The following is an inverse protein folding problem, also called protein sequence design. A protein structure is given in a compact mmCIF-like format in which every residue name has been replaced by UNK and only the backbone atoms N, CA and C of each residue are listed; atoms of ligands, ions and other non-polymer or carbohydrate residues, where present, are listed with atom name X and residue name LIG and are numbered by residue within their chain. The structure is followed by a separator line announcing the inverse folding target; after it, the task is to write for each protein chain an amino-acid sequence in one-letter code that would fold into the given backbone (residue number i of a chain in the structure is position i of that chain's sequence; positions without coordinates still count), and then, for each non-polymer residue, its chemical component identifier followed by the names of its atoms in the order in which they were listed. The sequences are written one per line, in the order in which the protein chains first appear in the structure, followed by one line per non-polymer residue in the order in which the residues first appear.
data_IF_851094463185
#
_entry.id   IF_851094463185
#
_cell.length_a   1.000
_cell.length_b   1.000
_cell.length_c   1.000
_cell.angle_alpha   90.00
_cell.angle_beta   90.00
_cell.angle_gamma   90.00
#
_symmetry.space_group_name_H-M   'P 1'
#
loop_
_entity.id
_entity.type
_entity.pdbx_description
1 polymer ?
#
# COMPACT_ATOMS: atom_id res chain seq x y z
N UNK A 1 -39.68 -29.18 12.16
CA UNK A 1 -40.10 -28.30 12.48
C UNK A 1 -40.53 -26.52 11.45
N UNK A 2 -41.31 -26.61 12.40
CA UNK A 2 -41.92 -24.93 11.75
C UNK A 2 -40.73 -23.86 11.97
N UNK A 3 -39.91 -23.23 10.61
CA UNK A 3 -39.29 -22.38 10.77
C UNK A 3 -40.01 -20.93 11.61
N UNK A 4 -39.91 -21.16 13.18
CA UNK A 4 -40.60 -19.68 13.67
C UNK A 4 -40.29 -18.44 12.71
N UNK A 5 -41.01 -18.10 12.78
CA UNK A 5 -40.95 -16.20 12.32
C UNK A 5 -40.45 -15.67 13.29
N UNK A 6 -39.67 -14.40 12.51
CA UNK A 6 -38.66 -13.38 13.70
C UNK A 6 -39.67 -12.63 14.33
N UNK A 7 -40.66 -12.78 14.37
CA UNK A 7 -41.68 -11.74 15.28
C UNK A 7 -41.96 -12.60 16.78
N UNK A 8 -42.06 -14.09 16.31
CA UNK A 8 -42.21 -15.17 17.64
C UNK A 8 -41.35 -15.36 18.16
N UNK A 9 -40.37 -15.32 17.50
CA UNK A 9 -38.90 -15.09 18.08
C UNK A 9 -38.61 -13.77 19.21
N UNK A 10 -38.72 -12.62 18.58
CA UNK A 10 -38.17 -11.62 19.37
C UNK A 10 -38.89 -11.89 20.34
N UNK A 11 -40.67 -11.84 20.35
CA UNK A 11 -41.60 -12.02 21.74
C UNK A 11 -40.90 -13.63 22.46
N UNK A 12 -40.31 -14.40 22.26
CA UNK A 12 -39.94 -15.30 23.09
C UNK A 12 -38.15 -15.25 24.05
N UNK A 13 -37.57 -14.86 23.10
CA UNK A 13 -36.33 -14.04 23.71
C UNK A 13 -36.61 -12.74 24.49
N UNK A 14 -37.58 -12.24 24.66
CA UNK A 14 -38.21 -11.33 25.71
C UNK A 14 -37.32 -9.91 25.47
N UNK A 15 -37.06 -9.59 23.67
CA UNK A 15 -36.90 -8.53 23.68
C UNK A 15 -37.98 -7.35 23.09
N UNK A 16 -38.92 -7.94 22.27
CA UNK A 16 -40.53 -7.32 22.66
C UNK A 16 -41.48 -8.41 22.95
N UNK A 17 -42.95 -7.06 23.15
CA UNK A 17 -44.29 -8.35 23.90
C UNK A 17 -44.78 -7.87 22.47
N UNK A 18 -46.15 -9.01 22.78
CA UNK A 18 -46.95 -9.40 21.83
C UNK A 18 -47.99 -8.08 21.32
N UNK A 19 -47.67 -6.78 22.35
CA UNK A 19 -48.58 -5.68 21.44
C UNK A 19 -47.67 -4.63 20.99
N UNK A 20 -46.33 -4.98 21.64
CA UNK A 20 -45.52 -4.57 20.31
C UNK A 20 -45.06 -4.99 18.53
N UNK A 21 -45.34 -6.42 18.67
CA UNK A 21 -45.43 -7.14 18.01
C UNK A 21 -46.55 -6.66 16.90
N UNK A 22 -47.83 -6.78 17.35
CA UNK A 22 -48.78 -6.27 16.08
C UNK A 22 -48.49 -4.71 15.82
N UNK A 23 -48.16 -4.34 16.86
CA UNK A 23 -47.83 -2.71 16.24
C UNK A 23 -46.60 -2.59 15.01
N UNK A 24 -45.90 -3.14 15.41
CA UNK A 24 -44.86 -3.51 14.37
C UNK A 24 -45.39 -4.09 12.81
N UNK A 25 -46.10 -5.14 12.91
CA UNK A 25 -46.89 -5.42 11.74
C UNK A 25 -47.83 -4.36 11.23
N UNK A 26 -48.49 -4.06 12.16
CA UNK A 26 -49.50 -2.82 11.41
C UNK A 26 -49.03 -1.92 10.78
N UNK A 27 -47.66 -1.47 11.57
CA UNK A 27 -46.49 -0.38 10.76
C UNK A 27 -45.92 -1.03 9.38
N UNK A 28 -45.47 -2.13 9.65
CA UNK A 28 -45.10 -2.54 8.40
C UNK A 28 -45.81 -2.61 7.13
N UNK A 29 -47.08 -3.06 7.21
CA UNK A 29 -48.01 -2.90 5.74
C UNK A 29 -48.27 -1.93 5.78
N UNK A 30 -48.33 -0.68 6.45
CA UNK A 30 -48.35 0.55 6.22
C UNK A 30 -47.53 1.12 5.03
N UNK A 31 -45.86 0.13 5.01
CA UNK A 31 -45.08 1.17 4.53
C UNK A 31 -44.06 0.32 3.67
N UNK A 32 -44.64 -0.79 3.53
CA UNK A 32 -44.04 -2.02 2.68
C UNK A 32 -42.49 -2.12 3.36
N UNK A 33 -42.64 -2.37 4.35
CA UNK A 33 -41.20 -2.91 5.16
C UNK A 33 -40.82 -4.14 5.65
N UNK A 34 -39.86 -4.79 5.86
CA UNK A 34 -39.53 -5.61 6.81
C UNK A 34 -40.21 -5.60 7.71
N UNK A 35 -40.30 -6.69 8.94
CA UNK A 35 -41.21 -6.54 9.98
C UNK A 35 -40.24 -6.09 11.03
N UNK A 36 -38.48 -6.27 11.12
CA UNK A 36 -37.81 -6.00 11.95
C UNK A 36 -37.32 -4.60 11.35
N UNK A 37 -37.21 -4.40 10.31
CA UNK A 37 -36.91 -2.30 10.05
C UNK A 37 -38.34 -2.19 10.77
N UNK A 38 -39.61 -2.14 10.57
CA UNK A 38 -40.84 -1.91 11.34
C UNK A 38 -40.46 -1.30 12.65
N UNK A 39 -39.77 -2.60 13.49
CA UNK A 39 -39.56 -2.61 14.82
C UNK A 39 -38.43 -1.37 14.87
N UNK A 40 -37.55 -1.58 14.54
CA UNK A 40 -36.42 -0.72 14.92
C UNK A 40 -37.04 0.65 14.08
N UNK A 41 -37.69 0.92 13.54
CA UNK A 41 -38.20 2.32 13.21
C UNK A 41 -39.27 3.19 14.09
N UNK A 42 -39.73 2.29 14.55
CA UNK A 42 -40.50 2.22 15.80
C UNK A 42 -39.67 2.65 17.33
N UNK A 43 -38.74 2.05 17.25
CA UNK A 43 -37.57 2.37 18.65
C UNK A 43 -37.73 1.06 19.57
N UNK A 44 -38.35 0.43 19.07
CA UNK A 44 -38.41 -1.50 19.43
C UNK A 44 -37.67 -2.18 19.97
N UNK A 45 -36.90 -1.83 19.24
CA UNK A 45 -35.31 -3.01 18.85
C UNK A 45 -34.50 -2.30 18.27
N UNK A 46 -33.06 -2.77 18.51
CA UNK A 46 -31.91 -2.06 17.71
C UNK A 46 -31.88 -3.05 16.38
N UNK A 47 -30.77 -2.74 15.62
CA UNK A 47 -30.48 -3.54 14.07
C UNK A 47 -29.76 -4.95 15.16
N UNK A 48 -28.82 -4.76 15.74
CA UNK A 48 -28.29 -5.87 16.60
C UNK A 48 -29.40 -6.78 17.12
N UNK A 49 -30.54 -6.36 17.65
CA UNK A 49 -31.09 -7.50 18.90
C UNK A 49 -31.98 -8.12 17.29
N UNK A 50 -32.20 -7.73 16.36
CA UNK A 50 -32.85 -8.20 14.87
C UNK A 50 -31.83 -9.15 14.26
N UNK A 51 -30.60 -8.66 13.92
CA UNK A 51 -29.50 -9.78 13.52
C UNK A 51 -29.04 -10.85 14.79
N UNK A 52 -29.46 -10.59 16.10
CA UNK A 52 -29.18 -12.02 16.81
C UNK A 52 -30.06 -12.88 16.70
N UNK A 53 -31.24 -12.45 16.50
CA UNK A 53 -32.57 -13.24 16.38
C UNK A 53 -32.62 -14.08 14.90
N UNK A 54 -31.85 -12.93 13.96
CA UNK A 54 -31.83 -14.01 12.73
C UNK A 54 -30.78 -15.04 12.95
N UNK A 55 -29.70 -15.06 14.04
CA UNK A 55 -28.44 -15.58 14.21
C UNK A 55 -29.16 -16.75 15.02
N UNK A 56 -30.12 -16.96 15.60
CA UNK A 56 -30.70 -17.79 16.37
C UNK A 56 -31.62 -18.68 15.43
N UNK A 57 -32.69 -18.26 14.66
CA UNK A 57 -33.49 -18.67 13.33
C UNK A 57 -32.24 -19.82 12.27
N UNK A 58 -31.18 -19.23 12.02
CA UNK A 58 -30.08 -19.65 11.55
C UNK A 58 -29.32 -20.70 11.85
N UNK A 59 -29.39 -20.52 13.37
CA UNK A 59 -28.29 -21.64 13.72
C UNK A 59 -26.62 -21.19 13.80
N UNK A 60 -26.24 -20.13 13.70
CA UNK A 60 -25.03 -19.05 13.40
C UNK A 60 -24.69 -18.17 14.40
N UNK A 61 -23.72 -18.35 14.96
CA UNK A 61 -22.81 -17.82 16.23
C UNK A 61 -23.28 -15.94 15.77
N UNK A 62 -23.68 -15.00 16.62
CA UNK A 62 -23.80 -14.06 16.84
C UNK A 62 -22.69 -13.53 17.43
N UNK A 63 -21.47 -12.45 17.23
CA UNK A 63 -20.67 -11.67 17.83
C UNK A 63 -21.12 -9.69 17.94
N UNK A 64 -21.14 -9.79 18.96
CA UNK A 64 -20.89 -8.04 19.06
C UNK A 64 -20.01 -7.19 19.15
N UNK A 65 -19.41 -6.56 17.99
CA UNK A 65 -18.30 -6.06 17.68
C UNK A 65 -17.83 -5.08 18.80
N UNK A 66 -16.70 -4.98 19.53
CA UNK A 66 -15.93 -3.86 20.17
C UNK A 66 -14.45 -3.60 19.61
N UNK A 67 -14.55 -2.50 19.46
CA UNK A 67 -12.83 -1.95 19.13
C UNK A 67 -11.79 -2.19 19.85
N UNK A 68 -12.55 -2.38 21.23
CA UNK A 68 -10.85 -2.69 22.31
C UNK A 68 -10.62 -4.20 22.31
N UNK A 69 -11.62 -5.41 21.69
CA UNK A 69 -11.44 -6.81 21.75
C UNK A 69 -10.80 -7.24 20.13
N UNK A 70 -10.79 -6.24 19.25
CA UNK A 70 -10.37 -6.05 17.73
C UNK A 70 -8.87 -6.47 18.34
N UNK A 71 -7.98 -7.06 17.29
CA UNK A 71 -6.33 -7.20 17.05
C UNK A 71 -6.49 -6.80 15.56
N UNK A 72 -6.27 -5.18 16.01
CA UNK A 72 -5.73 -4.08 14.51
C UNK A 72 -5.07 -4.83 13.31
N UNK A 73 -3.89 -5.41 14.38
CA UNK A 73 -2.95 -5.84 13.29
C UNK A 73 -2.99 -6.92 12.61
N UNK A 74 -3.66 -7.71 13.18
CA UNK A 74 -3.58 -8.97 12.51
C UNK A 74 -4.99 -8.80 11.68
N UNK A 75 -5.70 -7.72 11.37
CA UNK A 75 -6.99 -7.29 10.81
C UNK A 75 -6.08 -7.16 9.29
N UNK A 76 -4.85 -6.15 9.39
CA UNK A 76 -4.58 -5.61 8.73
C UNK A 76 -3.51 -6.36 7.95
N UNK A 77 -3.34 -7.66 7.95
CA UNK A 77 -2.61 -9.10 7.41
C UNK A 77 -3.63 -8.99 5.92
N UNK A 78 -4.68 -8.76 6.67
CA UNK A 78 -6.08 -8.95 4.87
C UNK A 78 -5.61 -7.60 3.83
N UNK A 79 -6.02 -7.95 3.08
CA UNK A 79 -6.23 -7.01 1.36
C UNK A 79 -7.75 -5.99 2.28
N UNK A 80 -7.49 -4.10 2.55
CA UNK A 80 -8.24 -3.45 2.67
C UNK A 80 -9.71 -3.56 2.07
N UNK A 81 -8.89 -4.25 0.60
CA UNK A 81 -10.09 -4.30 -0.81
C UNK A 81 -10.92 -5.42 -0.51
N UNK A 82 -10.62 -6.36 -0.04
CA UNK A 82 -10.99 -7.79 0.20
C UNK A 82 -12.06 -7.29 1.09
N UNK A 83 -11.60 -6.92 2.50
CA UNK A 83 -12.54 -6.59 3.61
C UNK A 83 -13.79 -5.79 3.51
N UNK A 84 -13.73 -4.93 2.80
CA UNK A 84 -14.36 -3.87 2.18
C UNK A 84 -15.16 -4.02 1.61
N UNK A 85 -14.85 -5.35 0.44
CA UNK A 85 -15.57 -6.07 -0.83
C UNK A 85 -16.40 -6.51 0.19
N UNK A 86 -16.13 -7.51 0.71
CA UNK A 86 -17.25 -9.18 1.12
C UNK A 86 -17.25 -8.60 2.45
N UNK A 87 -17.22 -6.76 3.51
CA UNK A 87 -17.78 -6.93 4.26
C UNK A 87 -17.32 -7.35 5.68
N UNK A 88 -16.43 -7.96 6.04
CA UNK A 88 -16.20 -9.28 7.16
C UNK A 88 -14.92 -8.68 7.94
N UNK A 89 -14.59 -9.01 9.03
CA UNK A 89 -13.70 -9.02 10.03
C UNK A 89 -12.78 -10.38 10.46
N UNK A 90 -11.49 -10.44 10.11
CA UNK A 90 -11.09 -11.90 10.75
C UNK A 90 -10.65 -11.67 12.27
N UNK A 91 -11.47 -12.50 12.66
CA UNK A 91 -10.95 -12.68 14.59
C UNK A 91 -10.15 -13.24 14.57
N UNK A 92 -9.70 -14.45 14.53
CA UNK A 92 -8.36 -15.22 14.71
C UNK A 92 -8.23 -16.48 14.01
N UNK A 93 -7.31 -17.25 13.68
CA UNK A 93 -6.43 -18.56 13.13
C UNK A 93 -5.95 -19.02 14.07
N UNK A 94 -6.25 -20.37 14.46
CA UNK A 94 -5.78 -21.58 15.47
C UNK A 94 -5.93 -23.13 14.44
N UNK A 95 -4.73 -23.32 14.25
CA UNK A 95 -4.47 -24.27 13.39
C UNK A 95 -5.04 -24.40 11.80
N UNK A 96 -6.00 -25.07 11.53
CA UNK A 96 -6.62 -25.22 10.01
C UNK A 96 -8.00 -24.47 10.08
N UNK A 97 -7.70 -23.66 11.16
CA UNK A 97 -9.24 -22.84 11.32
C UNK A 97 -9.01 -20.87 11.48
N UNK A 98 -9.46 -20.24 10.15
CA UNK A 98 -9.71 -18.70 9.84
C UNK A 98 -11.17 -18.89 10.66
N UNK A 99 -10.87 -18.16 11.82
CA UNK A 99 -12.62 -17.52 12.37
C UNK A 99 -12.70 -15.78 11.46
N UNK A 100 -14.23 -15.92 10.89
CA UNK A 100 -14.26 -14.53 10.44
C UNK A 100 -15.63 -14.07 10.97
N UNK A 101 -16.18 -12.82 10.92
CA UNK A 101 -17.59 -12.57 11.14
C UNK A 101 -17.74 -11.88 10.13
N UNK A 102 -19.02 -11.84 9.27
CA UNK A 102 -19.25 -11.02 8.78
C UNK A 102 -21.13 -10.71 8.61
N UNK A 103 -21.71 -9.71 7.50
CA UNK A 103 -23.27 -9.84 7.52
C UNK A 103 -23.78 -10.67 6.72
N UNK A 104 -23.40 -11.57 5.97
CA UNK A 104 -23.85 -12.49 5.12
C UNK A 104 -23.42 -13.85 5.01
N UNK A 105 -23.31 -14.63 5.85
CA UNK A 105 -22.82 -16.05 6.20
C UNK A 105 -22.79 -17.10 5.25
N UNK A 106 -23.67 -16.45 4.38
CA UNK A 106 -23.88 -17.77 3.11
C UNK A 106 -23.25 -17.40 2.05
N UNK A 107 -21.96 -16.59 2.13
CA UNK A 107 -21.36 -16.06 0.61
C UNK A 107 -20.43 -17.06 0.68
N UNK A 108 -20.15 -17.62 -0.60
CA UNK A 108 -19.68 -19.05 -0.89
C UNK A 108 -18.46 -18.20 -1.20
N UNK A 109 -18.65 -16.96 -2.08
CA UNK A 109 -17.73 -16.45 -2.88
C UNK A 109 -16.45 -15.65 -1.73
N UNK A 110 -17.04 -15.09 -0.81
CA UNK A 110 -15.95 -14.43 0.83
C UNK A 110 -15.27 -15.80 1.08
N UNK A 111 -15.88 -17.17 1.08
CA UNK A 111 -15.57 -18.28 1.97
C UNK A 111 -14.58 -19.00 1.26
N UNK A 112 -14.78 -19.03 -0.25
CA UNK A 112 -13.93 -19.86 -1.01
C UNK A 112 -12.60 -18.88 -0.91
N UNK A 113 -12.51 -17.67 -1.13
CA UNK A 113 -11.14 -16.84 -1.66
C UNK A 113 -10.50 -16.55 -0.58
N UNK A 114 -11.10 -16.64 0.58
CA UNK A 114 -10.27 -17.12 2.21
C UNK A 114 -9.76 -17.99 2.30
N UNK A 115 -10.23 -19.26 1.89
CA UNK A 115 -9.92 -20.45 2.25
C UNK A 115 -8.63 -20.89 1.22
N UNK A 116 -9.01 -20.26 -0.04
CA UNK A 116 -7.70 -20.00 -0.95
C UNK A 116 -6.30 -19.11 -0.93
N UNK A 117 -6.84 -18.42 -0.10
CA UNK A 117 -6.05 -16.82 0.56
C UNK A 117 -4.68 -17.84 1.48
N UNK A 118 -6.17 -18.20 2.72
CA UNK A 118 -5.40 -19.15 3.85
C UNK A 118 -4.50 -20.40 4.09
N UNK A 119 -5.03 -21.23 3.04
CA UNK A 119 -5.33 -22.43 2.85
C UNK A 119 -5.53 -23.13 4.67
N UNK A 120 -6.98 -23.13 4.84
CA UNK A 120 -7.66 -23.24 6.18
C UNK A 120 -8.98 -23.38 5.62
N UNK A 121 -9.55 -23.69 6.71
CA UNK A 121 -11.34 -23.69 6.79
C UNK A 121 -11.93 -22.61 7.32
N UNK A 122 -12.59 -22.03 6.62
CA UNK A 122 -13.46 -21.04 7.18
C UNK A 122 -14.53 -20.84 8.06
N UNK A 123 -14.76 -19.94 9.35
CA UNK A 123 -15.67 -20.86 10.39
C UNK A 123 -16.47 -19.45 10.03
N UNK A 124 -16.90 -19.43 10.19
CA UNK A 124 -18.16 -17.86 10.19
C UNK A 124 -18.87 -17.89 11.03
N UNK A 125 -18.94 -16.55 11.62
CA UNK A 125 -20.00 -16.23 12.74
C UNK A 125 -20.97 -15.15 11.90
N UNK A 126 -21.98 -14.28 12.18
CA UNK A 126 -22.75 -13.15 12.14
C UNK A 126 -22.25 -12.15 12.91
N UNK A 127 -22.41 -10.99 12.48
CA UNK A 127 -22.68 -9.64 13.11
C UNK A 127 -22.93 -8.56 12.34
N UNK A 128 -23.43 -7.01 12.73
CA UNK A 128 -24.12 -6.14 12.54
C UNK A 128 -23.20 -5.88 11.15
N UNK A 129 -23.92 -5.74 10.28
CA UNK A 129 -22.75 -5.40 8.87
C UNK A 129 -22.70 -3.69 8.67
N UNK A 130 -23.35 -2.72 9.58
CA UNK A 130 -23.07 -1.45 9.77
C UNK A 130 -21.31 -1.25 10.68
N UNK A 131 -21.54 -2.35 11.83
CA UNK A 131 -20.86 -2.02 12.77
C UNK A 131 -19.45 -2.26 11.98
N UNK A 132 -19.52 -3.72 11.06
CA UNK A 132 -18.33 -3.99 10.59
C UNK A 132 -17.74 -3.31 9.82
N UNK A 133 -18.40 -2.30 8.99
CA UNK A 133 -18.09 -1.24 7.85
C UNK A 133 -17.31 -0.29 9.00
N UNK A 134 -18.12 0.30 9.94
CA UNK A 134 -17.54 1.49 10.97
C UNK A 134 -16.59 0.98 11.32
N UNK A 135 -16.38 0.00 11.65
CA UNK A 135 -15.04 -0.78 12.02
C UNK A 135 -13.64 -0.67 11.55
N UNK A 136 -14.37 -1.23 10.45
CA UNK A 136 -13.05 -1.33 8.86
C UNK A 136 -12.21 -0.11 8.62
N UNK A 137 -13.70 0.62 8.55
CA UNK A 137 -13.23 2.54 7.92
C UNK A 137 -12.53 2.79 9.35
N UNK A 138 -12.36 2.70 10.37
CA UNK A 138 -11.39 3.41 11.56
C UNK A 138 -10.16 2.68 11.38
N UNK A 139 -10.34 1.05 11.37
CA UNK A 139 -8.97 0.47 11.44
C UNK A 139 -8.37 0.33 10.05
N UNK A 140 -8.34 0.72 8.55
CA UNK A 140 -8.22 1.34 7.52
C UNK A 140 -7.59 2.38 7.02
N UNK A 141 -8.34 3.47 7.90
CA UNK A 141 -7.80 4.83 8.18
C UNK A 141 -6.92 5.20 8.88
N UNK A 142 -6.61 4.24 9.80
CA UNK A 142 -5.09 3.82 10.71
C UNK A 142 -4.39 3.60 9.58
N UNK A 143 -3.83 3.02 8.25
CA UNK A 143 -3.15 2.70 6.87
C UNK A 143 -3.40 3.80 5.76
N UNK A 144 -2.43 4.42 6.00
CA UNK A 144 -2.51 5.85 4.87
C UNK A 144 -2.73 4.84 3.43
N UNK A 145 -3.18 5.66 2.64
CA UNK A 145 -2.95 4.50 0.73
C UNK A 145 -1.48 5.34 0.61
N UNK A 146 -0.61 5.90 0.96
CA UNK A 146 0.78 6.05 0.98
C UNK A 146 1.05 4.94 1.75
N UNK A 147 0.87 4.57 2.60
CA UNK A 147 1.45 3.27 3.75
C UNK A 147 0.80 1.53 2.43
N UNK A 148 -0.27 1.50 2.03
CA UNK A 148 -0.42 0.68 1.02
C UNK A 148 0.18 0.78 -0.18
N UNK A 149 0.39 1.82 -1.13
CA UNK A 149 1.11 2.24 -2.26
C UNK A 149 2.42 1.38 -1.74
N UNK A 150 3.33 2.26 -0.78
CA UNK A 150 4.67 1.66 -0.73
C UNK A 150 4.94 0.72 -0.16
N UNK A 151 4.30 -0.39 0.38
CA UNK A 151 4.41 -1.21 0.84
C UNK A 151 4.57 -2.38 -0.55
N UNK A 152 3.65 -2.61 -1.32
CA UNK A 152 3.64 -2.86 -2.58
C UNK A 152 4.92 -2.41 -3.50
N UNK A 153 4.71 -1.25 -3.64
CA UNK A 153 6.32 -0.69 -4.29
C UNK A 153 7.48 -0.60 -4.02
N UNK A 154 7.67 -0.86 -3.36
CA UNK A 154 8.96 -1.19 -2.04
C UNK A 154 9.26 -2.74 -2.62
N UNK A 155 8.37 -3.75 -2.42
CA UNK A 155 8.98 -4.45 -3.11
C UNK A 155 8.95 -5.02 -4.45
N UNK A 156 8.45 -4.07 -4.93
CA UNK A 156 8.19 -4.37 -6.68
C UNK A 156 9.83 -3.42 -7.21
N UNK A 157 10.55 -2.20 -6.06
CA UNK A 157 11.67 -1.99 -6.02
C UNK A 157 13.12 -2.72 -5.81
N UNK A 158 12.43 -4.05 -5.35
CA UNK A 158 13.58 -4.89 -4.91
C UNK A 158 13.85 -5.41 -6.44
N UNK A 159 15.83 -5.48 -6.43
CA UNK A 159 16.20 -5.99 -7.62
C UNK A 159 15.70 -5.36 -9.36
N UNK A 160 15.73 -3.78 -8.58
CA UNK A 160 15.84 -3.01 -9.72
C UNK A 160 16.72 -2.02 -9.97
N UNK A 161 16.75 -0.99 -10.92
CA UNK A 161 17.72 0.09 -10.97
C UNK A 161 16.76 1.35 -10.63
N UNK A 162 15.90 1.70 -9.99
CA UNK A 162 14.95 2.75 -9.69
C UNK A 162 15.42 2.97 -8.77
N UNK A 163 16.14 4.50 -8.40
CA UNK A 163 17.02 4.74 -7.18
C UNK A 163 16.65 6.67 -6.71
N UNK A 164 15.51 7.01 -7.37
CA UNK A 164 14.87 8.14 -6.89
C UNK A 164 12.87 7.80 -6.90
N UNK A 165 12.41 8.25 -6.15
CA UNK A 165 10.82 8.33 -5.73
C UNK A 165 10.78 10.25 -5.68
N UNK A 166 9.91 10.80 -6.16
CA UNK A 166 9.73 12.09 -6.09
C UNK A 166 8.09 12.07 -5.61
N UNK A 167 7.68 12.34 -4.43
CA UNK A 167 7.00 12.91 -3.64
C UNK A 167 6.31 14.53 -4.34
N UNK A 168 5.33 14.87 -5.19
CA UNK A 168 5.12 16.22 -5.44
C UNK A 168 3.82 16.36 -5.08
N UNK A 169 3.31 17.13 -3.65
CA UNK A 169 2.03 17.69 -3.34
C UNK A 169 2.01 19.02 -3.91
N UNK A 170 0.85 19.09 -4.37
CA UNK A 170 -0.27 20.91 -4.65
C UNK A 170 -1.66 20.26 -4.58
N UNK A 171 -2.07 21.39 -3.18
CA UNK A 171 -2.66 21.54 -2.33
C UNK A 171 -2.61 20.64 -1.95
N UNK A 172 -4.33 19.51 -1.63
CA UNK A 172 -3.93 18.03 -1.00
C UNK A 172 -3.49 17.15 -1.66
N UNK A 173 -3.49 17.39 -3.47
CA UNK A 173 -2.67 16.14 -3.88
C UNK A 173 -1.26 16.18 -4.19
N UNK A 174 -1.12 14.61 -4.06
CA UNK A 174 0.20 13.76 -4.07
C UNK A 174 0.18 13.11 -5.36
N UNK A 175 1.19 13.31 -6.10
CA UNK A 175 1.68 12.19 -6.95
C UNK A 175 2.92 12.27 -7.05
N UNK A 176 3.45 10.61 -6.84
CA UNK A 176 4.77 9.86 -6.79
C UNK A 176 4.88 9.60 -8.18
N UNK A 177 6.37 9.94 -8.47
CA UNK A 177 7.31 9.61 -9.50
C UNK A 177 8.29 8.44 -9.23
N UNK A 178 8.59 7.59 -9.95
CA UNK A 178 9.53 6.96 -9.88
C UNK A 178 11.08 7.42 -11.31
N UNK A 179 12.15 7.53 -10.73
CA UNK A 179 12.68 7.44 -11.85
C UNK A 179 14.47 6.52 -11.58
N UNK A 180 15.05 6.42 -12.40
CA UNK A 180 15.63 5.64 -12.94
C UNK A 180 16.23 5.29 -14.28
N UNK A 181 17.78 5.30 -14.70
CA UNK A 181 18.61 4.56 -15.66
C UNK A 181 17.63 5.85 -17.12
N UNK A 182 17.09 6.96 -17.42
CA UNK A 182 16.81 7.47 -18.16
C UNK A 182 15.09 7.68 -18.01
N UNK A 183 14.95 6.46 -17.24
CA UNK A 183 12.95 6.15 -16.86
C UNK A 183 12.48 7.21 -16.10
N UNK A 184 11.57 7.68 -16.47
CA UNK A 184 10.31 8.54 -15.65
C UNK A 184 9.20 7.76 -15.83
N UNK A 185 8.48 7.44 -14.65
CA UNK A 185 6.91 6.81 -14.41
C UNK A 185 6.11 7.34 -13.34
N UNK A 186 4.90 7.69 -13.99
CA UNK A 186 3.60 7.84 -12.53
C UNK A 186 3.76 6.71 -11.86
N UNK A 187 3.54 6.59 -10.67
CA UNK A 187 3.51 5.68 -9.74
C UNK A 187 2.16 5.44 -9.13
N UNK A 188 1.69 6.64 -8.64
CA UNK A 188 0.17 6.79 -7.45
C UNK A 188 0.22 8.14 -7.36
N UNK A 189 -1.50 8.33 -7.05
CA UNK A 189 -1.70 9.49 -7.00
C UNK A 189 -2.97 9.43 -5.95
N UNK A 190 -2.42 10.09 -4.93
CA UNK A 190 -3.35 10.01 -3.40
C UNK A 190 -3.43 11.71 -2.78
N UNK A 191 -4.39 11.72 -1.87
CA UNK A 191 -4.44 12.91 -1.24
C UNK A 191 -4.28 12.70 0.34
N UNK A 192 -3.42 13.61 0.64
CA UNK A 192 -3.26 13.71 2.43
C UNK A 192 -3.00 15.02 3.02
N UNK A 193 -3.24 15.14 3.80
CA UNK A 193 -3.04 16.72 4.47
C UNK A 193 -1.94 16.12 5.64
N UNK A 194 -1.40 17.17 6.71
CA UNK A 194 -0.32 16.91 7.36
C UNK A 194 1.07 17.02 6.82
N UNK A 195 2.55 16.45 7.78
CA UNK A 195 3.77 16.11 7.46
C UNK A 195 3.94 15.16 6.40
N UNK A 196 4.30 15.45 5.36
CA UNK A 196 4.37 14.27 4.14
C UNK A 196 6.03 13.46 4.51
N UNK A 197 6.92 14.13 4.70
CA UNK A 197 8.22 13.69 5.15
C UNK A 197 8.41 12.61 6.40
N UNK A 198 7.79 13.20 7.97
CA UNK A 198 7.43 12.05 8.66
C UNK A 198 7.00 10.95 8.74
N UNK A 199 6.00 10.93 7.65
CA UNK A 199 5.26 9.93 6.98
C UNK A 199 5.93 8.77 6.09
N UNK A 200 6.56 9.59 5.00
CA UNK A 200 7.30 8.90 4.26
C UNK A 200 8.97 8.03 4.91
N UNK A 201 9.49 8.82 6.34
CA UNK A 201 10.28 8.12 6.82
C UNK A 201 10.49 7.10 7.04
N UNK A 202 9.10 7.05 8.32
CA UNK A 202 8.43 6.06 9.18
C UNK A 202 8.28 4.62 8.56
N UNK A 203 7.74 5.23 6.97
CA UNK A 203 7.53 4.01 6.56
C UNK A 203 8.31 3.34 5.70
N UNK A 204 9.27 3.58 5.22
CA UNK A 204 10.80 3.12 4.40
C UNK A 204 11.69 2.37 5.35
N UNK A 205 11.57 3.32 6.74
CA UNK A 205 12.11 2.44 7.94
C UNK A 205 11.90 0.93 8.33
N UNK A 206 10.32 1.24 8.41
CA UNK A 206 9.66 0.25 8.79
C UNK A 206 9.56 -1.12 7.50
N UNK A 207 10.01 -0.93 6.73
CA UNK A 207 9.78 -2.10 5.46
C UNK A 207 11.18 -2.41 5.45
N UNK A 208 12.67 -1.74 6.08
CA UNK A 208 14.08 -2.29 6.13
C UNK A 208 14.78 -1.06 5.28
N UNK A 209 13.98 -0.09 5.09
CA UNK A 209 15.04 0.63 4.02
C UNK A 209 15.27 1.67 5.02
N UNK A 210 16.90 2.28 4.53
CA UNK A 210 16.50 3.72 4.88
C UNK A 210 16.62 4.79 3.90
N UNK A 211 16.78 6.10 4.13
CA UNK A 211 16.47 7.15 2.89
C UNK A 211 17.31 8.13 3.06
N UNK A 212 18.00 8.68 1.77
CA UNK A 212 18.31 10.05 2.25
C UNK A 212 17.00 11.13 1.58
N UNK A 213 16.91 12.00 1.92
CA UNK A 213 15.60 12.74 0.66
C UNK A 213 16.14 14.27 1.00
N UNK A 214 15.64 14.87 0.23
CA UNK A 214 15.04 16.51 0.19
C UNK A 214 14.41 16.64 0.01
N UNK A 215 13.89 18.01 0.89
CA UNK A 215 12.47 18.69 0.54
C UNK A 215 13.16 20.18 -0.12
N UNK A 216 11.59 20.64 -0.55
CA UNK A 216 11.91 21.43 -1.64
C UNK A 216 10.39 22.23 -1.19
N UNK A 217 10.20 23.13 -0.91
CA UNK A 217 8.66 23.86 -1.05
C UNK A 217 8.81 25.29 -1.17
N UNK A 218 7.52 25.71 -1.86
CA UNK A 218 7.30 27.27 -2.02
C UNK A 218 5.64 27.05 -1.97
N UNK A 219 4.88 28.51 -2.26
CA UNK A 219 3.72 28.89 -1.77
C UNK A 219 2.80 27.46 -2.04
N UNK A 220 3.11 27.23 -3.33
CA UNK A 220 2.13 26.74 -4.21
C UNK A 220 2.43 24.87 -4.43
N UNK A 221 3.30 24.46 -3.94
CA UNK A 221 4.04 22.95 -4.18
C UNK A 221 5.04 23.05 -2.97
N UNK A 222 4.72 21.77 -2.35
CA UNK A 222 6.15 20.82 -1.76
C UNK A 222 6.10 19.19 -2.32
N UNK A 223 7.47 19.65 -2.86
CA UNK A 223 8.28 18.32 -3.19
C UNK A 223 9.37 17.74 -1.91
N UNK A 224 9.38 16.52 -2.55
CA UNK A 224 10.52 15.22 -1.39
C UNK A 224 10.66 14.55 -2.38
N UNK A 225 11.93 14.72 -2.29
CA UNK A 225 12.82 13.78 -3.37
C UNK A 225 13.26 12.67 -2.12
N UNK A 226 12.67 11.59 -2.44
CA UNK A 226 13.47 10.14 -1.85
C UNK A 226 14.55 9.34 -3.09
N UNK A 227 15.69 8.72 -1.45
CA UNK A 227 16.36 7.81 -1.83
C UNK A 227 16.76 6.68 -1.51
N UNK A 228 16.23 5.68 -1.96
CA UNK A 228 15.12 4.56 -0.85
C UNK A 228 16.84 3.63 -0.64
N UNK A 229 17.63 2.80 0.36
CA UNK A 229 18.58 2.42 0.81
C UNK A 229 18.40 1.37 1.74
N UNK A 230 18.41 -0.01 0.63
CA UNK A 230 17.51 -1.52 0.95
C UNK A 230 18.85 -1.60 2.52
N UNK A 231 18.15 -2.31 3.70
CA UNK A 231 19.50 -2.29 4.23
C UNK A 231 19.92 -3.99 4.27
N UNK A 232 18.88 -4.66 3.54
CA UNK A 232 19.46 -5.92 3.41
C UNK A 232 21.09 -6.18 2.47
N UNK A 233 21.29 -4.69 2.00
CA UNK A 233 22.90 -4.99 1.41
C UNK A 233 23.79 -4.61 2.78
N UNK A 234 23.51 -4.45 3.46
CA UNK A 234 23.96 -3.52 4.57
C UNK A 234 24.25 -3.72 6.09
N UNK A 235 25.06 -4.20 6.58
CA UNK A 235 25.01 -4.16 7.82
C UNK A 235 24.95 -3.10 8.82
N UNK A 236 25.93 -1.72 8.55
CA UNK A 236 26.05 -0.72 9.74
C UNK A 236 26.29 -0.15 8.33
N UNK A 237 25.04 1.57 8.68
CA UNK A 237 25.26 2.80 8.08
C UNK A 237 25.96 3.35 9.06
N UNK A 238 27.24 3.55 8.54
CA UNK A 238 28.17 4.87 9.04
C UNK A 238 27.45 6.45 8.77
N UNK A 239 27.33 6.94 9.50
CA UNK A 239 26.55 8.89 9.73
C UNK A 239 27.15 9.30 7.70
N UNK A 240 27.93 8.48 7.16
CA UNK A 240 28.59 9.51 5.88
C UNK A 240 28.65 8.72 4.65
N UNK A 241 27.54 7.52 4.23
CA UNK A 241 26.92 7.09 3.16
C UNK A 241 26.63 8.20 2.14
N UNK A 242 27.65 7.26 0.94
CA UNK A 242 27.59 7.73 -0.69
C UNK A 242 26.01 7.38 -0.97
N UNK A 243 25.43 8.44 -1.71
CA UNK A 243 24.49 8.71 -2.63
C UNK A 243 24.88 9.57 -3.51
N UNK A 244 25.84 9.44 -4.84
CA UNK A 244 25.73 10.23 -5.88
C UNK A 244 25.00 10.53 -6.96
N UNK A 245 24.04 11.27 -7.22
CA UNK A 245 23.37 11.46 -8.34
C UNK A 245 22.97 12.61 -8.78
N UNK A 246 22.97 12.95 -10.17
CA UNK A 246 23.11 14.08 -10.70
C UNK A 246 21.96 13.74 -11.77
N UNK A 247 20.55 14.87 -11.88
CA UNK A 247 19.55 14.43 -12.49
C UNK A 247 19.14 15.61 -13.66
N UNK A 248 18.56 15.11 -14.63
CA UNK A 248 18.26 16.03 -15.65
C UNK A 248 17.49 15.74 -16.33
N UNK A 249 16.63 14.48 -15.72
CA UNK A 249 15.06 14.23 -15.91
C UNK A 249 13.97 14.77 -15.30
N UNK A 250 13.31 16.14 -16.19
CA UNK A 250 12.55 17.21 -15.17
C UNK A 250 11.12 17.11 -15.95
N UNK A 251 10.01 17.30 -14.83
CA UNK A 251 8.52 17.50 -15.36
C UNK A 251 8.23 18.75 -14.96
N UNK A 252 7.15 19.09 -15.70
CA UNK A 252 6.36 20.03 -15.79
C UNK A 252 5.96 20.49 -14.03
N UNK A 253 5.80 19.46 -13.56
CA UNK A 253 5.17 19.58 -12.35
C UNK A 253 6.75 20.21 -11.04
N UNK A 254 7.49 19.05 -11.61
CA UNK A 254 8.66 19.42 -10.91
C UNK A 254 9.40 21.17 -11.25
N UNK A 255 9.13 21.45 -12.15
CA UNK A 255 9.52 23.21 -12.60
C UNK A 255 8.86 23.90 -11.89
N UNK A 256 8.20 23.77 -11.14
CA UNK A 256 7.10 24.82 -10.44
C UNK A 256 7.06 24.20 -9.49
N UNK A 257 7.92 23.60 -8.61
CA UNK A 257 8.25 23.20 -7.10
C UNK A 257 10.02 23.72 -7.31
N UNK A 258 10.53 24.10 -8.15
CA UNK A 258 11.88 24.43 -8.19
C UNK A 258 11.93 25.63 -8.72
N UNK A 259 12.40 26.66 -7.90
CA UNK A 259 13.20 28.06 -8.37
C UNK A 259 13.75 27.51 -9.42
N UNK A 260 13.99 28.56 -10.53
CA UNK A 260 14.84 27.82 -11.95
C UNK A 260 16.59 28.23 -11.65
N UNK A 261 17.00 28.48 -10.17
CA UNK A 261 18.14 28.66 -9.88
C UNK A 261 18.74 27.19 -9.20
N UNK A 262 17.80 26.21 -9.14
CA UNK A 262 18.26 25.21 -7.78
C UNK A 262 18.77 23.96 -8.98
N UNK A 263 19.20 24.26 -9.93
CA UNK A 263 19.65 23.27 -11.42
C UNK A 263 21.15 22.99 -11.21
N UNK A 264 21.28 21.89 -10.84
CA UNK A 264 23.11 21.43 -11.01
C UNK A 264 23.48 21.48 -9.83
N UNK A 265 22.91 21.40 -8.23
CA UNK A 265 23.36 20.52 -7.14
C UNK A 265 24.32 18.70 -7.64
N UNK A 266 25.31 18.72 -7.33
CA UNK A 266 25.52 17.07 -7.46
C UNK A 266 25.51 16.81 -5.76
N UNK A 267 24.85 15.88 -5.71
CA UNK A 267 24.27 15.38 -4.18
C UNK A 267 25.73 14.22 -4.38
N UNK A 268 26.61 14.57 -2.95
CA UNK A 268 27.72 13.90 -2.63
C UNK A 268 27.41 13.20 -1.24
N UNK A 269 27.70 11.99 -1.15
CA UNK A 269 27.82 11.44 0.24
C UNK A 269 28.71 10.54 0.55
N UNK A 270 29.80 9.98 1.60
CA UNK A 270 30.85 9.19 1.27
C UNK A 270 30.83 7.76 1.95
N UNK A 271 30.40 6.58 1.62
CA UNK A 271 30.36 5.12 1.61
C UNK A 271 31.57 4.63 1.53
N UNK A 272 31.66 3.29 2.19
CA UNK A 272 32.64 2.67 2.22
C UNK A 272 32.61 0.98 1.78
N UNK A 273 31.33 0.86 1.33
CA UNK A 273 30.58 -0.56 0.89
C UNK A 273 29.84 0.28 -0.37
N UNK A 274 29.29 -0.88 -1.13
CA UNK A 274 28.82 -1.16 -2.22
C UNK A 274 27.43 -0.94 -2.33
N UNK A 275 26.45 -0.25 -2.69
CA UNK A 275 25.36 0.09 -2.63
C UNK A 275 24.64 -0.33 -4.02
N UNK A 276 23.79 -1.58 -3.72
CA UNK A 276 22.96 -1.66 -4.92
C UNK A 276 22.08 -0.58 -5.51
N UNK A 277 22.00 -0.43 -6.96
CA UNK A 277 20.88 0.31 -7.67
C UNK A 277 21.68 1.91 -7.70
N UNK A 278 22.43 2.00 -7.01
CA UNK A 278 23.76 2.96 -7.23
C UNK A 278 24.84 3.23 -7.73
N UNK A 279 25.50 4.39 -8.55
CA UNK A 279 26.37 4.05 -9.31
C UNK A 279 27.44 4.05 -7.72
N UNK A 280 28.67 3.09 -7.66
CA UNK A 280 30.00 2.95 -7.35
C UNK A 280 31.24 3.27 -7.96
N UNK A 281 31.59 4.04 -7.84
CA UNK A 281 32.73 4.72 -8.55
C UNK A 281 34.04 4.50 -7.44
N UNK A 282 34.56 2.91 -7.49
CA UNK A 282 35.56 2.61 -7.56
C UNK A 282 36.86 2.87 -8.44
N UNK A 283 37.26 4.35 -8.27
CA UNK A 283 38.55 4.93 -8.61
C UNK A 283 39.04 4.32 -7.91
N UNK A 284 39.95 3.11 -8.62
CA UNK A 284 41.22 2.98 -7.90
C UNK A 284 42.09 4.36 -7.41
N UNK A 285 42.11 4.66 -6.23
CA UNK A 285 42.91 5.84 -6.12
C UNK A 285 44.43 5.46 -5.37
N UNK A 286 45.27 5.13 -6.39
CA UNK A 286 46.37 5.10 -5.92
C UNK A 286 46.86 7.18 -5.72
N UNK A 287 46.19 7.70 -6.83
CA UNK A 287 46.36 9.10 -6.46
C UNK A 287 45.10 10.55 -6.32
N UNK A 288 45.45 11.27 -5.55
CA UNK A 288 44.80 12.65 -5.12
C UNK A 288 44.35 12.91 -6.37
N UNK A 289 42.95 12.72 -6.95
CA UNK A 289 42.34 13.67 -7.28
C UNK A 289 40.18 13.76 -6.91
N UNK A 290 40.53 15.32 -6.53
CA UNK A 290 39.05 15.33 -5.97
C UNK A 290 37.74 14.75 -7.18
N UNK A 291 37.07 13.58 -6.40
CA UNK A 291 35.87 12.92 -7.22
C UNK A 291 34.71 13.84 -7.80
N UNK A 292 34.68 13.57 -9.17
CA UNK A 292 33.14 14.41 -9.23
C UNK A 292 32.22 13.00 -10.07
N UNK A 293 31.58 12.38 -9.15
CA UNK A 293 30.44 11.29 -9.60
C UNK A 293 29.26 11.37 -10.76
N UNK A 294 28.63 10.48 -11.43
CA UNK A 294 27.86 10.98 -12.45
C UNK A 294 26.68 10.17 -12.67
N UNK A 295 25.42 9.71 -12.64
CA UNK A 295 24.41 8.60 -12.97
C UNK A 295 25.13 8.21 -14.15
N UNK A 296 24.47 7.09 -14.44
CA UNK A 296 25.21 6.35 -15.82
C UNK A 296 24.91 7.19 -17.16
N UNK A 297 23.49 8.60 -16.91
CA UNK A 297 23.40 9.15 -17.85
C UNK A 297 24.42 10.21 -17.98
N UNK A 298 25.19 10.43 -17.35
CA UNK A 298 26.38 11.95 -17.04
C UNK A 298 27.75 11.21 -17.39
N UNK A 299 28.48 9.97 -17.22
CA UNK A 299 29.39 9.79 -17.22
C UNK A 299 29.77 10.09 -18.35
N UNK A 300 31.10 11.19 -18.65
CA UNK A 300 31.63 11.74 -19.60
C UNK A 300 33.05 11.40 -19.86
N UNK A 301 33.15 9.77 -19.62
CA UNK A 301 34.10 9.07 -19.61
C UNK A 301 34.09 7.90 -20.56
N UNK A 302 34.58 7.02 -21.71
CA UNK A 302 34.49 5.91 -21.89
C UNK A 302 35.40 5.04 -21.35
N UNK A 303 35.98 5.00 -20.20
CA UNK A 303 36.80 4.30 -19.05
C UNK A 303 35.75 3.46 -18.89
N UNK A 304 36.51 2.09 -18.43
CA UNK A 304 35.49 1.10 -17.70
C UNK A 304 35.28 1.01 -16.53
N UNK A 305 34.14 1.03 -16.01
CA UNK A 305 34.08 0.96 -14.55
C UNK A 305 33.41 -0.15 -14.06
N UNK A 306 33.69 -0.73 -12.74
CA UNK A 306 32.78 -1.92 -12.48
C UNK A 306 31.18 -1.28 -12.14
N UNK A 307 30.42 -2.50 -12.58
CA UNK A 307 29.07 -2.14 -12.22
C UNK A 307 28.87 -3.26 -11.92
N UNK A 308 28.02 -3.46 -10.90
CA UNK A 308 26.84 -4.35 -10.28
C UNK A 308 25.37 -3.76 -10.45
N UNK A 309 24.54 -4.44 -10.19
CA UNK A 309 23.29 -3.95 -10.53
C UNK A 309 22.66 -4.14 -11.51
N UNK A 310 21.07 -3.83 -11.57
CA UNK A 310 19.78 -3.77 -12.18
C UNK A 310 19.80 -3.45 -13.43
N UNK A 311 19.88 -3.65 -14.90
CA UNK A 311 19.62 -2.89 -15.79
C UNK A 311 18.17 -2.79 -16.51
N UNK A 312 17.85 -1.62 -16.95
CA UNK A 312 16.43 -2.03 -17.39
C UNK A 312 16.15 -2.39 -18.88
N UNK A 313 15.14 -3.59 -18.80
CA UNK A 313 15.73 -3.91 -20.46
C UNK A 313 14.09 -3.67 -20.76
N UNK A 314 13.25 -3.16 -21.93
CA UNK A 314 11.74 -2.75 -22.45
C UNK A 314 11.44 -3.87 -21.76
N UNK A 315 10.02 -3.98 -21.41
CA UNK A 315 9.35 -5.31 -21.71
C UNK A 315 8.04 -5.07 -23.04
N UNK A 316 7.74 -6.13 -23.54
CA UNK A 316 7.06 -6.26 -24.81
C UNK A 316 5.55 -5.53 -24.56
N UNK A 317 5.32 -5.34 -22.98
CA UNK A 317 4.04 -4.65 -22.99
C UNK A 317 3.41 -3.09 -23.35
N UNK A 318 4.83 -2.64 -24.17
CA UNK A 318 5.01 -1.03 -25.02
C UNK A 318 4.82 0.13 -23.51
N UNK A 319 5.35 -0.14 -22.39
CA UNK A 319 5.03 0.43 -21.18
C UNK A 319 3.72 0.45 -20.49
N UNK A 320 2.85 -0.22 -21.08
CA UNK A 320 1.57 -0.90 -20.33
C UNK A 320 1.55 -1.38 -18.78
N UNK A 321 2.47 -2.11 -18.76
CA UNK A 321 2.72 -2.64 -17.09
C UNK A 321 1.88 -4.01 -17.85
N UNK A 322 2.69 -5.25 -17.19
CA UNK A 322 2.30 -6.30 -16.99
C UNK A 322 2.62 -7.52 -15.95
N UNK A 323 2.28 -8.47 -15.87
CA UNK A 323 2.77 -9.31 -14.22
C UNK A 323 4.26 -9.29 -14.85
N UNK A 324 4.75 -9.89 -15.73
CA UNK A 324 6.12 -9.74 -16.71
C UNK A 324 7.25 -8.77 -15.47
N UNK A 325 6.34 -7.56 -15.74
CA UNK A 325 7.52 -6.42 -15.22
C UNK A 325 7.04 -5.81 -13.77
N UNK A 326 6.09 -6.58 -13.51
CA UNK A 326 5.57 -5.67 -12.19
C UNK A 326 4.89 -4.49 -12.47
N UNK A 327 4.08 -4.66 -13.68
CA UNK A 327 3.67 -3.11 -13.98
C UNK A 327 4.64 -2.26 -14.17
N UNK A 328 5.99 -1.95 -14.15
CA UNK A 328 6.82 -1.03 -14.37
C UNK A 328 7.24 -1.02 -15.82
N UNK A 329 6.84 -1.50 -16.82
CA UNK A 329 7.07 -1.75 -18.16
C UNK A 329 8.72 -2.09 -18.76
N UNK A 330 8.98 -2.39 -17.79
CA UNK A 330 11.21 -2.52 -17.87
C UNK A 330 11.06 -4.31 -16.75
N UNK A 331 11.60 -5.27 -17.82
CA UNK A 331 12.32 -5.87 -16.99
C UNK A 331 13.59 -5.77 -16.36
N UNK A 332 14.32 -6.21 -15.36
CA UNK A 332 15.85 -5.75 -14.43
C UNK A 332 16.54 -7.25 -14.86
N UNK A 333 17.57 -6.99 -15.13
CA UNK A 333 18.72 -8.12 -15.21
C UNK A 333 19.69 -7.37 -14.59
N UNK A 334 20.16 -8.34 -14.03
CA UNK A 334 21.31 -8.44 -12.98
C UNK A 334 22.55 -8.39 -13.57
N UNK A 335 23.19 -6.99 -13.56
CA UNK A 335 24.85 -7.49 -14.31
C UNK A 335 25.85 -7.15 -13.58
N UNK A 336 26.97 -7.92 -13.20
CA UNK A 336 28.38 -7.81 -12.42
C UNK A 336 29.36 -7.47 -13.74
N UNK A 337 30.67 -6.67 -13.17
CA UNK A 337 31.55 -6.84 -14.02
C UNK A 337 32.29 -5.39 -14.66
N UNK A 338 33.12 -5.28 -15.54
CA UNK A 338 33.61 -3.84 -15.83
C UNK A 338 32.91 -3.62 -17.29
N UNK A 339 32.25 -2.53 -17.23
CA UNK A 339 31.40 -1.95 -18.27
C UNK A 339 31.87 -0.66 -18.63
N UNK A 340 31.86 -0.09 -19.89
CA UNK A 340 31.69 1.39 -20.28
C UNK A 340 29.98 2.11 -20.10
N UNK A 341 30.25 3.63 -20.12
CA UNK A 341 28.93 3.88 -20.51
C UNK A 341 28.17 3.22 -22.12
N UNK A 342 28.97 3.61 -23.27
CA UNK A 342 28.25 2.86 -24.54
C UNK A 342 27.75 1.41 -24.49
N UNK A 343 28.34 0.81 -23.45
CA UNK A 343 27.96 -1.06 -23.19
C UNK A 343 26.59 -1.17 -22.28
N UNK A 344 26.81 0.38 -21.35
CA UNK A 344 25.53 -0.09 -20.47
C UNK A 344 24.24 0.81 -21.14
N UNK A 345 24.18 1.74 -21.91
CA UNK A 345 23.24 1.76 -22.93
C UNK A 345 22.68 0.92 -23.82
N UNK A 346 23.75 0.17 -24.44
CA UNK A 346 23.03 -0.61 -25.56
C UNK A 346 22.88 -1.66 -24.66
N UNK A 347 22.83 -2.35 -23.34
CA UNK A 347 22.54 -3.26 -22.92
C UNK A 347 21.28 -3.11 -22.14
N UNK A 348 20.76 -1.46 -21.70
CA UNK A 348 19.47 -1.10 -21.59
C UNK A 348 18.48 -1.31 -22.76
N UNK A 349 18.96 -0.99 -23.77
CA UNK A 349 17.78 -0.72 -24.97
C UNK A 349 17.34 0.55 -24.73
N UNK A 350 17.85 1.19 -24.23
CA UNK A 350 17.44 2.96 -23.91
C UNK A 350 18.04 3.34 -25.29
N UNK A 351 17.34 4.02 -26.28
CA UNK A 351 17.40 4.84 -27.17
C UNK A 351 17.78 5.75 -26.58
N UNK A 352 18.17 6.89 -27.31
CA UNK A 352 18.94 8.16 -26.84
C UNK A 352 17.22 8.92 -27.00
N UNK A 353 16.57 9.48 -25.85
CA UNK A 353 15.28 9.82 -25.52
C UNK A 353 16.08 11.75 -25.90
#
# INVERSE_FOLDING_TARGET
MTKKNIGELLVEYGLINEKDLKEGLDYQKSRDLRLGEALVELGKVSYDDIEYILSKQLDIPFVILNEKILDKNYIKTFPPTLLKKFNFIPLYETGDILAIVTDDPFNSELINELEKLKQKKVQVSLANGRKIKELLEKIIKDESELDVFLKDWLKKLKKTSFYRLDFIRKENHIKVFAFGFGLKKELFTYNSNGELIDNIKKYFVKEGYDICFEKFSNESCEMITVFPIDRSYFCEIDNDLIVVTRFGLINDDILICLDKNVFSKNFLFSSKTYVPGYSNFVLDIKNNYNKTFTTVDYICDDRKFYFIGYIPKRCDCDNKGCDKCNNLGYLFEELEGYYTKAELKKLSGLKNG
#
